data_IF_018424438479
#
_entry.id   IF_018424438479
#
_cell.length_a   1.000
_cell.length_b   1.000
_cell.length_c   1.000
_cell.angle_alpha   90.00
_cell.angle_beta   90.00
_cell.angle_gamma   90.00
#
_symmetry.space_group_name_H-M   'P 1'
#
loop_
_entity.id
_entity.type
_entity.pdbx_description
1 polymer ?
#
# COMPACT_ATOMS: atom_id res chain seq x y z
N UNK A 1 4.35 -3.09 61.89
CA UNK A 1 5.11 -2.24 61.22
C UNK A 1 6.36 -2.73 60.23
N UNK A 2 7.90 -3.12 60.79
CA UNK A 2 8.36 -3.11 59.89
C UNK A 2 8.46 -4.52 59.16
N UNK A 3 7.45 -5.59 59.51
CA UNK A 3 7.47 -6.84 58.86
C UNK A 3 6.40 -6.44 57.78
N UNK A 4 4.90 -5.58 57.87
CA UNK A 4 4.55 -4.99 56.98
C UNK A 4 5.06 -4.57 55.56
N UNK A 5 5.91 -3.18 56.24
CA UNK A 5 6.90 -2.20 55.01
C UNK A 5 7.85 -3.50 53.86
N UNK A 6 8.16 -4.64 54.85
CA UNK A 6 8.39 -5.63 53.66
C UNK A 6 8.06 -6.00 52.82
N UNK A 7 6.95 -7.12 52.96
CA UNK A 7 5.50 -7.75 52.26
C UNK A 7 5.39 -6.64 51.01
N UNK A 8 5.19 -5.15 51.67
CA UNK A 8 4.63 -4.53 50.75
C UNK A 8 5.43 -3.97 49.39
N UNK A 9 6.91 -3.47 49.66
CA UNK A 9 7.84 -3.27 49.20
C UNK A 9 8.36 -4.74 48.09
N UNK A 10 8.32 -5.80 48.48
CA UNK A 10 8.14 -7.10 47.81
C UNK A 10 7.28 -7.56 46.46
N UNK A 11 6.12 -6.95 47.05
CA UNK A 11 4.76 -7.07 46.19
C UNK A 11 4.64 -5.89 45.47
N UNK A 12 5.57 -5.06 45.70
CA UNK A 12 5.19 -3.38 44.50
C UNK A 12 6.61 -4.17 43.78
N UNK A 13 7.84 -4.66 43.69
CA UNK A 13 8.91 -5.06 43.04
C UNK A 13 8.20 -6.05 42.33
N UNK A 14 7.56 -7.25 42.95
CA UNK A 14 7.00 -8.57 42.15
C UNK A 14 6.03 -7.62 40.74
N UNK A 15 5.36 -6.43 40.98
CA UNK A 15 4.26 -6.12 40.25
C UNK A 15 4.96 -5.56 38.95
N UNK A 16 6.29 -4.82 39.76
CA UNK A 16 6.78 -3.83 38.67
C UNK A 16 7.31 -5.27 37.59
N UNK A 17 8.09 -5.99 38.23
CA UNK A 17 8.96 -7.03 37.41
C UNK A 17 7.91 -7.76 35.96
N UNK A 18 6.85 -8.25 36.88
CA UNK A 18 4.93 -8.34 35.90
C UNK A 18 5.12 -7.61 34.69
N UNK A 19 4.51 -6.57 35.29
CA UNK A 19 4.79 -5.28 33.96
C UNK A 19 5.54 -5.34 33.31
N UNK A 20 6.98 -5.25 33.65
CA UNK A 20 8.11 -5.43 32.38
C UNK A 20 8.04 -6.20 31.60
N UNK A 21 8.06 -7.63 32.42
CA UNK A 21 7.80 -8.61 31.67
C UNK A 21 6.52 -8.74 30.40
N UNK A 22 5.18 -8.79 30.31
CA UNK A 22 4.56 -8.64 29.85
C UNK A 22 4.70 -7.35 29.02
N UNK A 23 5.40 -6.63 29.12
CA UNK A 23 5.58 -5.25 27.87
C UNK A 23 6.45 -6.15 27.02
N UNK A 24 7.75 -7.25 27.69
CA UNK A 24 8.47 -7.44 27.02
C UNK A 24 8.03 -8.74 26.23
N UNK A 25 7.47 -9.77 26.44
CA UNK A 25 6.48 -11.31 25.58
C UNK A 25 5.47 -10.01 24.41
N UNK A 26 4.86 -8.58 24.82
CA UNK A 26 4.22 -7.93 24.19
C UNK A 26 4.96 -7.25 22.87
N UNK A 27 5.63 -6.99 23.13
CA UNK A 27 7.03 -6.64 22.43
C UNK A 27 7.36 -7.82 20.89
N UNK A 28 7.79 -8.57 21.58
CA UNK A 28 8.41 -9.69 21.27
C UNK A 28 6.92 -10.13 20.16
N UNK A 29 5.64 -10.14 20.68
CA UNK A 29 4.53 -10.94 20.04
C UNK A 29 4.43 -10.01 18.73
N UNK A 30 4.30 -8.66 19.22
CA UNK A 30 4.27 -7.55 17.81
C UNK A 30 5.28 -7.54 16.74
N UNK A 31 6.70 -7.55 17.07
CA UNK A 31 8.06 -7.77 16.63
C UNK A 31 7.54 -8.94 15.70
N UNK A 32 7.38 -9.97 15.70
CA UNK A 32 7.19 -11.49 15.45
C UNK A 32 6.16 -11.20 13.95
N UNK A 33 4.73 -10.75 14.74
CA UNK A 33 3.77 -10.70 13.89
C UNK A 33 4.45 -9.29 12.79
N UNK A 34 4.92 -8.37 12.86
CA UNK A 34 5.35 -7.12 11.94
C UNK A 34 6.42 -7.83 10.76
N UNK A 35 7.20 -9.00 11.59
CA UNK A 35 8.36 -9.50 10.80
C UNK A 35 7.48 -10.43 9.62
N UNK A 36 6.85 -11.32 10.25
CA UNK A 36 5.59 -12.20 9.49
C UNK A 36 5.34 -11.61 8.00
N UNK A 37 4.44 -10.17 8.45
CA UNK A 37 3.47 -9.31 7.60
C UNK A 37 4.46 -8.38 6.63
N UNK A 38 5.99 -8.21 7.03
CA UNK A 38 7.02 -7.13 5.82
C UNK A 38 7.39 -8.45 5.33
N UNK A 39 7.66 -9.52 5.49
CA UNK A 39 8.25 -10.68 5.00
C UNK A 39 7.28 -10.98 3.99
N UNK A 40 6.06 -10.91 4.12
CA UNK A 40 5.66 -11.29 3.33
C UNK A 40 5.07 -9.98 2.18
N UNK A 41 5.38 -8.83 2.44
CA UNK A 41 5.24 -7.41 1.67
C UNK A 41 6.67 -7.36 0.64
N UNK A 42 8.05 -8.40 0.89
CA UNK A 42 8.94 -8.49 0.27
C UNK A 42 9.38 -10.01 0.00
N UNK A 43 7.58 -10.61 -0.65
CA UNK A 43 8.95 -11.55 -1.21
C UNK A 43 9.09 -11.38 -2.38
N UNK A 44 9.40 -12.65 -2.93
CA UNK A 44 10.33 -12.26 -4.43
C UNK A 44 9.15 -12.16 -5.31
N UNK A 45 8.83 -11.65 -6.31
CA UNK A 45 8.67 -11.46 -7.43
C UNK A 45 8.81 -12.48 -8.51
N UNK A 46 8.24 -13.64 -7.97
CA UNK A 46 8.50 -15.00 -8.29
C UNK A 46 9.04 -15.63 -9.86
N UNK A 47 10.20 -16.08 -10.05
CA UNK A 47 10.75 -16.64 -11.11
C UNK A 47 9.81 -17.65 -11.27
N UNK A 48 8.94 -18.38 -12.50
CA UNK A 48 8.09 -18.96 -12.70
C UNK A 48 7.73 -20.24 -12.30
N UNK A 49 8.09 -21.05 -11.27
CA UNK A 49 8.44 -22.44 -11.03
C UNK A 49 8.00 -22.56 -9.46
N UNK A 50 7.23 -21.67 -8.78
CA UNK A 50 6.34 -22.66 -7.35
C UNK A 50 5.14 -21.87 -7.42
N UNK A 51 4.43 -22.80 -6.41
CA UNK A 51 3.30 -22.89 -6.32
C UNK A 51 2.48 -21.97 -5.51
N UNK A 52 3.20 -20.74 -4.74
CA UNK A 52 2.62 -19.29 -4.22
C UNK A 52 2.15 -18.63 -5.12
N UNK A 53 1.37 -17.73 -4.87
CA UNK A 53 0.87 -16.80 -6.19
C UNK A 53 2.06 -15.70 -5.93
N UNK A 54 2.76 -14.90 -6.89
CA UNK A 54 3.53 -13.27 -6.67
C UNK A 54 2.53 -12.50 -6.37
N UNK A 55 3.20 -11.40 -5.90
CA UNK A 55 2.26 -10.10 -5.15
C UNK A 55 1.57 -9.47 -6.54
N UNK A 56 1.68 -9.89 -7.61
CA UNK A 56 1.22 -9.63 -9.29
C UNK A 56 -0.09 -10.54 -9.03
N UNK A 57 0.10 -11.76 -8.85
CA UNK A 57 -0.61 -12.68 -8.80
C UNK A 57 -2.25 -12.41 -7.84
N UNK A 58 -1.88 -11.90 -6.77
CA UNK A 58 -2.29 -11.38 -5.45
C UNK A 58 -3.19 -10.20 -6.01
N UNK A 59 -2.71 -9.35 -6.92
CA UNK A 59 -3.26 -8.02 -6.95
C UNK A 59 -4.35 -8.26 -7.66
N UNK A 60 -4.00 -9.18 -9.31
CA UNK A 60 -5.35 -9.86 -10.13
C UNK A 60 -6.09 -10.93 -9.39
N UNK A 61 -5.69 -11.05 -8.39
CA UNK A 61 -7.09 -12.18 -7.57
C UNK A 61 -7.82 -11.73 -6.78
N UNK A 62 -7.37 -10.12 -5.92
CA UNK A 62 -8.16 -9.21 -5.47
C UNK A 62 -8.77 -8.23 -5.54
N UNK A 63 -8.26 -7.98 -7.34
CA UNK A 63 -9.24 -6.55 -8.39
C UNK A 63 -10.67 -7.66 -8.61
N UNK A 64 -10.55 -9.27 -9.08
CA UNK A 64 -11.43 -10.26 -9.25
C UNK A 64 -12.93 -9.91 -8.10
N UNK A 65 -12.13 -10.21 -7.14
CA UNK A 65 -12.49 -10.24 -5.68
C UNK A 65 -13.57 -9.24 -5.69
N UNK A 66 -13.15 -8.26 -5.81
CA UNK A 66 -14.11 -6.67 -5.05
C UNK A 66 -14.88 -5.78 -6.67
N UNK A 67 -14.78 -7.00 -7.40
CA UNK A 67 -15.45 -6.73 -8.87
C UNK A 67 -15.14 -5.19 -9.63
N UNK A 68 -13.88 -4.82 -9.46
CA UNK A 68 -13.59 -3.87 -10.31
C UNK A 68 -14.18 -4.03 -11.88
N UNK A 69 -14.29 -2.44 -11.80
CA UNK A 69 -15.02 -2.36 -13.54
C UNK A 69 -14.13 -2.38 -14.79
N UNK A 70 -14.23 -3.69 -15.42
CA UNK A 70 -12.98 -3.79 -16.58
C UNK A 70 -12.22 -2.48 -17.27
N UNK A 71 -12.71 -1.16 -17.00
CA UNK A 71 -12.28 -0.06 -17.58
C UNK A 71 -10.55 0.65 -16.76
N UNK A 72 -11.16 0.19 -15.73
CA UNK A 72 -9.76 -0.08 -14.58
C UNK A 72 -8.76 -1.03 -13.96
N UNK A 73 -9.39 -1.89 -14.52
CA UNK A 73 -8.14 -3.38 -14.11
C UNK A 73 -6.71 -3.56 -15.10
N UNK A 74 -6.03 -3.72 -14.12
CA UNK A 74 -4.78 -4.31 -14.25
C UNK A 74 -5.39 -5.50 -14.93
N UNK A 75 -4.31 -5.53 -16.39
CA UNK A 75 -3.72 -6.88 -17.07
C UNK A 75 -2.86 -7.85 -17.07
N UNK A 76 -2.80 -8.62 -17.88
CA UNK A 76 -1.57 -9.51 -17.67
C UNK A 76 -0.46 -8.37 -18.61
N UNK A 77 -0.84 -8.04 -19.76
CA UNK A 77 -0.36 -7.21 -19.87
C UNK A 77 0.85 -6.07 -19.49
N UNK A 78 -0.14 -5.28 -18.24
CA UNK A 78 0.90 -4.60 -17.17
C UNK A 78 1.48 -5.38 -16.15
N UNK A 79 1.42 -6.48 -16.48
CA UNK A 79 2.47 -7.20 -15.60
C UNK A 79 4.40 -6.37 -15.46
N UNK A 80 4.87 -6.15 -16.84
CA UNK A 80 6.32 -5.68 -16.54
C UNK A 80 6.38 -4.02 -16.07
N UNK A 81 4.96 -3.04 -15.99
CA UNK A 81 5.39 -2.04 -14.74
C UNK A 81 5.15 -2.40 -13.69
N UNK A 82 3.94 -3.49 -13.55
CA UNK A 82 3.66 -3.44 -12.12
C UNK A 82 4.75 -3.76 -11.28
N UNK A 83 5.93 -5.33 -11.50
CA UNK A 83 7.04 -5.68 -11.22
C UNK A 83 8.01 -4.53 -11.01
N UNK A 84 8.08 -3.67 -11.58
CA UNK A 84 8.62 -2.35 -11.74
C UNK A 84 8.24 -1.34 -10.21
N UNK A 85 7.04 -1.52 -10.14
CA UNK A 85 6.52 -0.57 -8.91
C UNK A 85 6.73 -1.59 -7.86
N UNK A 86 6.29 -2.98 -7.89
CA UNK A 86 6.61 -3.65 -6.72
C UNK A 86 8.50 -3.44 -6.26
N UNK A 87 9.09 -3.46 -7.45
CA UNK A 87 10.84 -3.48 -7.12
C UNK A 87 10.91 -2.12 -6.15
N UNK A 88 10.15 -0.96 -6.38
CA UNK A 88 10.43 0.68 -5.20
C UNK A 88 10.23 0.51 -4.33
N UNK A 89 8.99 -0.29 -4.52
CA UNK A 89 7.87 -0.69 -3.05
C UNK A 89 8.68 -1.61 -2.32
N UNK A 90 9.59 -2.41 -2.84
CA UNK A 90 10.58 -3.56 -1.76
C UNK A 90 11.45 -2.16 -1.51
N UNK A 91 12.27 -2.05 -1.92
CA UNK A 91 13.13 -0.57 -2.03
C UNK A 91 12.28 0.52 -0.36
N UNK A 92 11.41 0.72 -0.96
CA UNK A 92 10.87 1.60 0.42
C UNK A 92 10.54 0.82 1.43
N UNK A 93 9.90 -0.44 1.38
CA UNK A 93 9.38 -0.89 2.31
C UNK A 93 10.79 -1.40 3.39
N UNK A 94 12.19 -2.07 3.02
CA UNK A 94 13.37 -2.24 3.12
C UNK A 94 13.62 -0.88 4.11
N UNK A 95 13.74 0.16 3.87
CA UNK A 95 13.98 1.66 3.83
C UNK A 95 13.40 1.73 5.39
N UNK A 96 11.94 1.76 5.46
CA UNK A 96 10.96 2.19 6.52
C UNK A 96 11.15 0.93 7.61
N UNK A 97 11.70 -0.21 7.11
CA UNK A 97 11.37 -1.36 8.80
C UNK A 97 12.77 -1.15 9.37
N UNK A 98 13.93 -1.05 8.02
CA UNK A 98 15.54 -0.70 8.80
C UNK A 98 15.22 0.84 9.80
N UNK A 99 14.66 1.76 9.28
CA UNK A 99 14.60 2.92 9.84
C UNK A 99 13.71 2.83 10.93
N UNK A 100 12.69 2.12 11.47
CA UNK A 100 11.77 2.00 12.57
C UNK A 100 10.49 2.87 12.21
N UNK A 101 10.57 3.26 11.17
CA UNK A 101 9.28 4.23 10.44
C UNK A 101 8.25 3.65 9.85
N UNK A 102 7.87 1.82 10.01
CA UNK A 102 6.56 0.84 9.80
C UNK A 102 6.07 1.48 10.97
N UNK A 103 4.54 1.64 9.72
CA UNK A 103 3.18 2.03 11.38
C UNK A 103 3.01 0.59 11.86
N UNK A 104 2.93 0.69 13.16
CA UNK A 104 2.62 -0.65 13.70
C UNK A 104 1.37 -0.22 14.63
N UNK A 105 0.72 0.34 14.26
CA UNK A 105 -0.54 0.68 14.19
C UNK A 105 -1.59 -0.58 15.09
N UNK A 106 -2.21 -0.94 16.41
CA UNK A 106 -3.07 -2.04 16.11
C UNK A 106 -3.88 -2.13 15.37
N UNK A 107 -4.38 -1.54 14.29
CA UNK A 107 -5.22 -2.08 13.93
C UNK A 107 -4.43 -2.65 12.02
N UNK A 108 -3.22 -2.22 12.16
CA UNK A 108 -1.89 -2.80 11.14
C UNK A 108 -1.76 -4.21 11.44
N UNK A 109 -1.17 -3.99 13.06
CA UNK A 109 -1.02 -5.26 13.43
C UNK A 109 -2.49 -6.33 13.98
N UNK A 110 -3.25 -6.58 13.39
CA UNK A 110 -4.68 -6.54 13.16
C UNK A 110 -4.74 -7.27 11.98
N UNK A 111 -4.25 -6.76 10.54
CA UNK A 111 -4.62 -7.13 9.28
C UNK A 111 -3.78 -8.37 9.33
N UNK A 112 -4.71 -9.49 8.44
CA UNK A 112 -3.89 -10.46 7.79
C UNK A 112 -2.56 -9.92 6.63
N UNK A 113 -1.22 -10.83 6.49
CA UNK A 113 -0.11 -10.50 5.71
C UNK A 113 -0.99 -10.30 4.18
N UNK A 114 -2.34 -9.87 3.54
CA UNK A 114 -2.53 -9.90 2.00
C UNK A 114 -3.06 -8.53 2.77
N UNK A 115 -3.84 -8.30 3.20
CA UNK A 115 -4.19 -6.56 3.87
C UNK A 115 -3.32 -5.52 3.93
N UNK A 116 -2.14 -6.20 4.44
CA UNK A 116 -0.87 -5.93 5.20
C UNK A 116 -0.51 -5.17 4.02
N UNK A 117 -0.22 -5.61 3.05
CA UNK A 117 0.52 -5.97 1.66
C UNK A 117 -0.30 -4.34 1.18
N UNK A 118 -1.49 -5.06 0.32
CA UNK A 118 -2.62 -3.90 -0.24
C UNK A 118 -2.55 -2.98 0.82
N UNK A 119 -2.53 -2.51 1.88
CA UNK A 119 -2.42 -1.50 2.63
C UNK A 119 -1.29 -0.63 2.48
N UNK A 120 0.48 -1.27 2.42
CA UNK A 120 1.20 -0.48 2.54
C UNK A 120 1.82 -0.38 0.84
N UNK A 121 1.21 -1.03 0.14
CA UNK A 121 1.02 -0.70 -1.45
C UNK A 121 0.14 0.25 -1.52
N UNK A 122 -0.74 0.40 -1.05
CA UNK A 122 -1.64 1.80 -0.92
C UNK A 122 -0.73 3.62 -0.57
N UNK A 123 -0.40 3.71 1.04
CA UNK A 123 0.36 4.23 1.12
C UNK A 123 1.75 4.76 0.42
N UNK A 124 2.52 3.91 -0.02
CA UNK A 124 4.02 4.14 -1.42
C UNK A 124 2.93 4.51 -2.52
N UNK A 125 1.86 4.23 -2.56
CA UNK A 125 1.07 4.58 -4.14
C UNK A 125 0.96 6.12 -4.13
N UNK A 126 0.28 6.53 -2.66
CA UNK A 126 -0.48 7.51 -2.33
C UNK A 126 0.85 8.59 -2.66
N UNK A 127 2.16 8.11 -1.33
CA UNK A 127 3.14 8.87 -1.69
C UNK A 127 3.74 9.62 -2.61
N UNK A 128 3.30 9.17 -3.86
CA UNK A 128 4.52 9.31 -5.13
C UNK A 128 3.26 9.13 -6.10
N UNK A 129 2.12 10.07 -5.65
CA UNK A 129 0.79 10.12 -6.59
C UNK A 129 1.05 11.26 -7.88
N UNK A 130 2.24 12.30 -7.75
CA UNK A 130 1.94 13.81 -8.21
C UNK A 130 3.48 13.47 -8.48
N UNK A 131 4.27 12.31 -8.65
CA UNK A 131 5.54 12.61 -9.40
C UNK A 131 5.26 12.55 -11.16
N UNK A 132 6.38 13.30 -11.23
CA UNK A 132 6.72 13.31 -12.87
C UNK A 132 7.11 11.94 -13.18
N UNK A 133 7.81 11.63 -12.82
CA UNK A 133 8.16 9.94 -13.25
C UNK A 133 8.22 9.53 -11.90
N UNK A 134 8.10 8.15 -12.31
CA UNK A 134 8.41 6.90 -11.09
C UNK A 134 8.99 5.89 -11.85
N UNK A 135 9.85 5.15 -10.84
CA UNK A 135 10.75 3.91 -11.79
C UNK A 135 11.22 4.11 -13.05
N UNK A 136 11.84 5.19 -13.37
CA UNK A 136 12.43 5.71 -14.57
C UNK A 136 11.14 6.06 -16.12
N UNK A 137 10.10 5.57 -15.47
CA UNK A 137 9.14 5.58 -16.43
C UNK A 137 7.97 7.50 -16.38
N UNK A 138 8.09 7.73 -17.39
CA UNK A 138 7.29 9.40 -17.20
C UNK A 138 5.81 9.15 -16.93
N UNK A 139 5.02 9.58 -15.94
CA UNK A 139 3.81 9.38 -15.78
C UNK A 139 2.90 10.16 -16.08
N UNK A 140 3.17 11.80 -16.29
CA UNK A 140 2.92 12.65 -16.96
C UNK A 140 3.50 13.19 -18.13
N UNK A 141 2.73 13.16 -19.22
CA UNK A 141 3.51 13.60 -20.42
C UNK A 141 2.35 15.17 -20.35
N UNK A 142 3.45 16.32 -20.51
CA UNK A 142 2.97 17.61 -20.58
C UNK A 142 2.41 17.45 -21.89
N UNK A 143 1.00 18.19 -22.03
CA UNK A 143 0.28 18.42 -23.22
C UNK A 143 -0.12 19.55 -23.99
N UNK A 144 -0.08 20.56 -22.93
CA UNK A 144 0.49 22.14 -23.67
C UNK A 144 0.11 22.83 -22.00
N UNK A 145 0.77 23.90 -22.41
CA UNK A 145 0.65 25.22 -21.60
C UNK A 145 -0.73 25.95 -22.24
N UNK A 146 -1.84 26.08 -21.69
CA UNK A 146 -2.72 27.06 -21.60
C UNK A 146 -2.46 28.70 -21.03
N UNK A 147 -1.92 28.55 -20.22
CA UNK A 147 -1.45 29.62 -19.26
C UNK A 147 -0.34 29.52 -18.06
N UNK A 148 0.09 30.33 -17.87
CA UNK A 148 0.93 30.01 -16.78
C UNK A 148 0.83 29.35 -14.94
N UNK A 149 -0.66 29.10 -15.15
CA UNK A 149 -1.37 28.30 -13.73
C UNK A 149 -1.67 27.37 -14.45
N UNK A 150 -2.57 27.04 -15.93
CA UNK A 150 -2.78 25.53 -16.11
C UNK A 150 -1.99 24.93 -17.40
N UNK A 151 -1.00 24.30 -16.76
CA UNK A 151 -0.55 23.13 -17.27
C UNK A 151 -1.55 21.85 -17.19
N UNK A 152 -2.14 21.63 -18.48
CA UNK A 152 -2.39 20.29 -18.97
C UNK A 152 -1.25 19.29 -19.06
N UNK A 153 -1.92 18.25 -17.70
CA UNK A 153 -0.66 17.06 -17.94
C UNK A 153 -1.87 15.69 -18.41
N UNK A 154 -1.28 14.63 -19.57
CA UNK A 154 -1.98 13.79 -19.27
C UNK A 154 -1.15 12.24 -18.97
N UNK A 155 -1.84 11.24 -18.45
CA UNK A 155 -1.51 10.57 -17.71
C UNK A 155 -0.65 9.36 -19.18
N UNK A 156 0.61 8.88 -19.09
CA UNK A 156 1.13 7.83 -20.13
C UNK A 156 0.52 6.86 -19.68
N UNK A 157 0.98 5.55 -20.31
CA UNK A 157 0.46 4.49 -20.55
C UNK A 157 0.76 3.53 -18.89
N UNK A 158 2.00 4.26 -18.73
CA UNK A 158 2.41 3.60 -17.60
C UNK A 158 1.90 4.04 -16.52
N UNK A 159 1.52 5.72 -16.38
CA UNK A 159 0.82 6.46 -15.61
C UNK A 159 -0.72 6.48 -15.04
N UNK A 160 -1.41 5.50 -16.83
CA UNK A 160 -2.65 5.11 -16.42
C UNK A 160 -2.84 3.64 -15.07
N UNK A 161 -1.26 2.32 -15.69
CA UNK A 161 -1.33 1.54 -15.11
C UNK A 161 -1.08 2.06 -13.76
N UNK A 162 -0.06 2.46 -12.90
CA UNK A 162 -0.25 3.20 -11.88
C UNK A 162 -1.16 3.37 -11.15
N UNK A 163 -1.67 4.41 -11.95
CA UNK A 163 -3.20 4.89 -10.97
C UNK A 163 -4.37 3.86 -11.21
N UNK A 164 -4.39 2.84 -11.90
CA UNK A 164 -5.24 1.20 -12.00
C UNK A 164 -4.93 1.05 -10.64
N UNK A 165 -3.19 1.02 -10.50
CA UNK A 165 -3.14 -0.12 -9.29
C UNK A 165 -3.73 0.81 -7.91
N UNK A 166 -3.50 1.87 -7.66
CA UNK A 166 -3.47 3.04 -6.77
C UNK A 166 -5.33 2.71 -6.42
N UNK A 167 -6.03 2.83 -7.66
CA UNK A 167 -7.60 2.63 -7.49
C UNK A 167 -7.89 1.03 -7.11
N UNK A 168 -7.00 0.16 -7.52
CA UNK A 168 -7.58 -1.31 -6.89
C UNK A 168 -7.16 -1.14 -5.16
N UNK A 169 -5.73 -0.74 -4.82
CA UNK A 169 -5.55 -1.06 -3.53
C UNK A 169 -6.60 -0.16 -2.95
N UNK A 170 -7.03 0.82 -3.09
CA UNK A 170 -7.94 2.05 -2.60
C UNK A 170 -9.68 1.30 -2.51
N UNK A 171 -10.26 0.49 -3.30
CA UNK A 171 -11.52 -0.01 -3.78
C UNK A 171 -11.15 -1.18 -2.79
N UNK A 172 -10.08 -2.24 -2.58
CA UNK A 172 -9.64 -2.77 -1.34
C UNK A 172 -10.08 -2.86 -0.52
N UNK A 173 -9.03 -1.77 0.01
CA UNK A 173 -9.34 -1.44 1.67
C UNK A 173 -10.15 -0.83 2.12
N UNK A 174 -11.10 -0.10 1.21
CA UNK A 174 -12.26 0.65 1.33
C UNK A 174 -13.23 -0.82 2.90
N UNK A 175 -13.27 -1.80 2.42
CA UNK A 175 -14.04 -2.73 3.47
C UNK A 175 -13.69 -2.91 4.61
N UNK A 176 -12.33 -2.39 5.08
CA UNK A 176 -11.99 -1.91 6.24
C UNK A 176 -12.49 -0.72 6.51
N UNK A 177 -13.82 -0.67 7.16
CA UNK A 177 -13.53 0.96 7.66
C UNK A 177 -13.42 1.42 8.89
N UNK A 178 -12.66 1.02 9.52
CA UNK A 178 -11.79 1.71 10.73
C UNK A 178 -10.16 2.41 9.95
N UNK A 179 -10.00 1.75 9.10
CA UNK A 179 -9.02 2.08 8.03
C UNK A 179 -8.93 2.68 7.03
N UNK A 180 -10.14 2.91 6.74
CA UNK A 180 -10.76 3.92 5.63
C UNK A 180 -10.46 5.40 6.15
N UNK A 181 -11.54 5.28 7.95
CA UNK A 181 -11.87 6.62 8.65
C UNK A 181 -10.01 7.52 8.68
N UNK A 182 -9.55 6.43 9.41
CA UNK A 182 -7.97 6.85 10.08
C UNK A 182 -7.14 7.08 8.73
N UNK A 183 -7.06 6.75 7.50
CA UNK A 183 -6.32 6.92 6.45
C UNK A 183 -6.85 7.68 5.24
N UNK A 184 -8.17 8.33 6.15
CA UNK A 184 -8.72 8.74 5.01
C UNK A 184 -8.75 8.16 3.04
N UNK A 185 -9.18 6.79 3.18
CA UNK A 185 -9.50 6.18 1.71
C UNK A 185 -10.58 6.62 0.77
N UNK A 186 -10.68 7.78 0.89
CA UNK A 186 -11.78 8.35 0.28
C UNK A 186 -11.61 9.07 -0.92
N UNK A 187 -10.22 9.54 -1.48
CA UNK A 187 -9.74 9.88 -2.46
C UNK A 187 -9.93 9.41 -4.50
N UNK A 188 -10.69 8.20 -4.41
CA UNK A 188 -10.47 6.99 -5.18
C UNK A 188 -11.50 7.64 -6.46
N UNK A 189 -12.38 8.69 -5.85
CA UNK A 189 -12.94 9.49 -7.05
C UNK A 189 -12.06 10.06 -8.28
N UNK A 190 -10.92 10.79 -7.53
CA UNK A 190 -9.64 11.78 -8.42
C UNK A 190 -9.11 10.78 -8.85
N UNK A 191 -8.72 9.58 -8.80
CA UNK A 191 -8.10 8.59 -8.86
C UNK A 191 -8.99 8.01 -10.54
N UNK A 192 -10.44 7.96 -10.45
CA UNK A 192 -11.25 7.72 -11.67
C UNK A 192 -11.53 9.27 -12.36
N UNK A 193 -11.06 9.68 -11.85
CA UNK A 193 -11.61 11.09 -13.04
C UNK A 193 -10.42 11.05 -13.74
N UNK A 194 -9.51 11.23 -13.07
CA UNK A 194 -7.86 11.20 -13.85
C UNK A 194 -7.33 9.68 -14.78
N UNK A 195 -8.07 8.49 -14.44
CA UNK A 195 -8.01 7.63 -15.82
C UNK A 195 -9.39 8.20 -16.93
N UNK A 196 -10.47 8.30 -16.20
CA UNK A 196 -12.06 9.06 -17.07
C UNK A 196 -11.20 9.65 -18.22
N UNK A 197 -10.59 10.90 -17.88
CA UNK A 197 -10.20 11.73 -18.73
C UNK A 197 -9.30 11.41 -20.02
N UNK A 198 -8.95 10.46 -19.85
CA UNK A 198 -7.99 9.50 -20.98
C UNK A 198 -8.76 8.84 -22.00
N UNK A 199 -9.64 7.86 -21.20
CA UNK A 199 -10.75 6.87 -21.83
C UNK A 199 -11.63 7.98 -22.96
N UNK A 200 -12.10 8.74 -22.24
CA UNK A 200 -13.25 9.71 -22.69
C UNK A 200 -12.43 10.40 -24.11
N UNK A 201 -10.97 11.19 -23.54
CA UNK A 201 -10.00 11.35 -25.05
C UNK A 201 -9.95 10.47 -26.05
N UNK A 202 -9.25 8.85 -25.87
CA UNK A 202 -9.57 7.95 -26.78
C UNK A 202 -10.33 7.64 -27.33
N UNK A 203 -11.94 8.26 -27.08
CA UNK A 203 -12.61 8.11 -28.11
C UNK A 203 -12.97 9.26 -28.97
N UNK A 204 -12.50 10.73 -29.09
CA UNK A 204 -12.50 11.33 -29.60
C UNK A 204 -11.97 11.40 -30.59
N UNK A 205 -10.56 10.79 -30.56
CA UNK A 205 -9.58 10.39 -31.81
C UNK A 205 -9.54 9.10 -32.83
N UNK A 206 -11.22 8.26 -32.35
CA UNK A 206 -11.57 7.42 -32.81
C UNK A 206 -12.77 7.91 -33.95
N UNK A 207 -13.35 9.71 -33.53
CA UNK A 207 -14.20 9.98 -34.82
C UNK A 207 -14.01 11.01 -35.62
N UNK A 208 -12.55 11.04 -35.76
CA UNK A 208 -12.08 11.99 -36.43
C UNK A 208 -11.44 11.43 -38.00
N UNK A 209 -13.00 11.47 -38.91
CA UNK A 209 -11.83 11.03 -40.53
C UNK A 209 -10.58 11.98 -40.76
#
# INVERSE_FOLDING_TARGET
MVVENVVAVSVLYGTMFLCVFIKFIHKAMVDKKLFKQVKFCMQPIKKRNTWDDSLFDIILHKQSTIQIDSKYRITIDDKIVINDIITDFHRNMTNLYFNNQLNTSKYLLNMDEVEYFMFNLYEFLKANTYEKEFAGYVMFNYVNKVDEWTSCYSLTEQGIIYYKLNYITSVYLRKYRLINKIYNINNYNEHEECIKGKIDKRKIYMYMP
#
